data_IF_195487395531
#
_entry.id   IF_195487395531
#
_cell.length_a   1.000
_cell.length_b   1.000
_cell.length_c   1.000
_cell.angle_alpha   90.00
_cell.angle_beta   90.00
_cell.angle_gamma   90.00
#
_symmetry.space_group_name_H-M   'P 1'
#
loop_
_entity.id
_entity.type
_entity.pdbx_description
1 polymer ?
#
# COMPACT_ATOMS: atom_id res chain seq x y z
N UNK A 1 16.43 -4.44 7.01
CA UNK A 1 15.18 -3.52 8.08
C UNK A 1 14.36 -3.19 6.89
N UNK A 2 12.84 -3.69 6.90
CA UNK A 2 12.07 -3.23 6.17
C UNK A 2 11.67 -2.05 7.05
N UNK A 3 12.15 -0.98 6.24
CA UNK A 3 11.56 0.68 6.62
C UNK A 3 10.21 0.42 7.76
N UNK A 4 9.35 -0.24 7.26
CA UNK A 4 7.99 -0.26 7.77
C UNK A 4 7.79 -0.92 8.88
N UNK A 5 8.59 -1.67 9.85
CA UNK A 5 8.72 -1.89 10.88
C UNK A 5 8.96 -0.87 12.10
N UNK A 6 9.21 0.46 11.98
CA UNK A 6 9.43 1.55 12.48
C UNK A 6 8.74 2.17 12.73
N UNK A 7 7.39 2.25 11.74
CA UNK A 7 6.34 3.26 11.99
C UNK A 7 5.34 3.45 12.90
N UNK A 8 4.25 3.85 12.90
CA UNK A 8 3.28 2.99 14.53
C UNK A 8 2.04 2.33 13.63
N UNK A 9 0.69 2.23 14.02
CA UNK A 9 -0.22 2.27 13.63
C UNK A 9 -0.76 2.94 12.76
N UNK A 10 -0.89 4.33 13.39
CA UNK A 10 -1.40 5.61 13.15
C UNK A 10 -0.63 5.38 11.56
N UNK A 11 0.90 5.88 11.22
CA UNK A 11 1.54 6.02 10.85
C UNK A 11 1.02 4.98 9.32
N UNK A 12 1.32 3.83 9.69
CA UNK A 12 0.69 2.28 8.83
C UNK A 12 -0.81 3.01 8.38
N UNK A 13 -1.46 2.93 8.83
CA UNK A 13 -3.02 3.24 8.46
C UNK A 13 -2.76 4.27 7.36
N UNK A 14 -2.28 5.91 7.90
CA UNK A 14 -2.44 6.69 6.92
C UNK A 14 -1.88 6.66 5.58
N UNK A 15 -0.64 5.47 6.04
CA UNK A 15 0.30 5.17 4.57
C UNK A 15 -0.78 4.58 3.68
N UNK A 16 -0.87 3.58 4.10
CA UNK A 16 -2.12 2.30 3.70
C UNK A 16 -3.22 3.25 2.68
N UNK A 17 -4.11 4.44 3.72
CA UNK A 17 -4.99 5.41 3.03
C UNK A 17 -4.62 6.45 2.00
N UNK A 18 -3.28 6.88 1.68
CA UNK A 18 -2.67 7.47 1.16
C UNK A 18 -2.30 6.49 -0.69
N UNK A 19 -1.67 5.29 -0.05
CA UNK A 19 -1.39 4.87 -1.29
C UNK A 19 -2.46 4.39 -2.49
N UNK A 20 -3.75 4.01 -1.68
CA UNK A 20 -4.90 3.34 -2.31
C UNK A 20 -5.39 4.57 -2.82
N UNK A 21 -5.29 5.97 -2.65
CA UNK A 21 -5.62 6.86 -3.81
C UNK A 21 -4.74 7.30 -4.36
N UNK A 22 -3.23 7.20 -4.38
CA UNK A 22 -2.18 7.10 -5.41
C UNK A 22 -2.76 5.81 -6.31
N UNK A 23 -3.21 4.89 -6.14
CA UNK A 23 -2.99 3.58 -6.88
C UNK A 23 -4.82 4.16 -7.71
N UNK A 24 -5.58 4.41 -7.37
CA UNK A 24 -7.06 4.88 -7.98
C UNK A 24 -6.63 6.02 -9.33
N UNK A 25 -5.40 7.28 -8.55
CA UNK A 25 -5.50 8.13 -9.54
C UNK A 25 -4.43 7.40 -10.64
N UNK A 26 -3.62 6.84 -10.06
CA UNK A 26 -2.86 6.12 -11.52
C UNK A 26 -3.52 4.94 -12.34
N UNK A 27 -4.62 4.34 -12.05
CA UNK A 27 -5.79 3.88 -12.46
C UNK A 27 -6.33 4.18 -13.67
N UNK A 28 -6.88 5.44 -12.98
CA UNK A 28 -7.49 6.55 -14.03
C UNK A 28 -6.58 7.24 -14.86
N UNK A 29 -5.39 7.23 -15.05
CA UNK A 29 -4.54 7.51 -15.80
C UNK A 29 -4.32 7.04 -17.12
N UNK A 30 -4.16 5.39 -16.34
CA UNK A 30 -3.74 4.14 -17.54
C UNK A 30 -4.98 3.70 -18.00
N UNK A 31 -5.85 3.80 -17.53
CA UNK A 31 -7.12 3.23 -18.44
C UNK A 31 -7.77 4.92 -19.50
N UNK A 32 -7.25 6.07 -19.42
CA UNK A 32 -7.63 7.49 -20.04
C UNK A 32 -6.11 7.01 -21.29
N UNK A 33 -5.49 6.15 -21.01
CA UNK A 33 -4.11 6.19 -21.60
C UNK A 33 -3.66 4.71 -22.60
N UNK A 34 -4.89 3.62 -22.51
CA UNK A 34 -4.91 2.00 -22.95
C UNK A 34 -3.38 1.09 -22.46
N UNK A 35 -3.09 1.96 -21.21
CA UNK A 35 -2.14 1.27 -21.01
C UNK A 35 -2.87 0.20 -19.70
N UNK A 36 -1.77 -1.22 -20.21
CA UNK A 36 -2.70 -2.50 -18.68
C UNK A 36 -1.57 -1.70 -17.34
N UNK A 37 -2.70 -1.58 -16.44
CA UNK A 37 -1.88 -2.08 -15.41
C UNK A 37 -1.36 -2.89 -14.79
N UNK A 38 -1.13 -3.97 -15.65
CA UNK A 38 -0.30 -5.29 -15.35
C UNK A 38 1.42 -5.04 -15.84
N UNK A 39 1.17 -3.94 -17.30
CA UNK A 39 2.36 -3.44 -17.56
C UNK A 39 3.31 -2.78 -17.23
N UNK A 40 2.36 -1.63 -16.41
CA UNK A 40 2.82 -0.02 -15.88
C UNK A 40 3.48 -0.58 -14.32
N UNK A 41 4.75 -0.46 -14.25
CA UNK A 41 5.96 -0.58 -13.13
C UNK A 41 5.45 0.11 -12.29
N UNK A 42 4.84 1.57 -12.00
CA UNK A 42 4.68 2.51 -10.67
C UNK A 42 2.95 1.69 -10.14
N UNK A 43 2.43 1.31 -11.49
CA UNK A 43 1.12 0.93 -10.50
C UNK A 43 1.60 -0.16 -9.69
N UNK A 44 2.44 -1.50 -10.23
CA UNK A 44 3.19 -2.88 -9.58
C UNK A 44 3.53 -2.59 -8.36
N UNK A 45 4.59 -1.45 -8.02
CA UNK A 45 4.86 -0.74 -7.27
C UNK A 45 4.20 0.15 -6.00
N UNK A 46 3.30 0.28 -6.43
CA UNK A 46 2.36 0.92 -5.31
C UNK A 46 1.51 -0.39 -4.84
N UNK A 47 0.96 -1.14 -6.02
CA UNK A 47 0.20 -2.80 -5.59
C UNK A 47 1.41 -2.97 -4.81
N UNK A 48 2.83 -3.43 -4.82
CA UNK A 48 3.50 -4.45 -3.97
C UNK A 48 3.32 -3.60 -2.29
N UNK A 49 3.51 -2.06 -2.45
CA UNK A 49 3.87 -1.06 -0.98
C UNK A 49 2.42 -1.47 -0.36
N UNK A 50 0.88 -1.49 -0.76
CA UNK A 50 -0.05 -1.58 -0.31
C UNK A 50 -0.18 -3.16 0.20
N UNK A 51 0.60 -4.22 -0.12
CA UNK A 51 0.59 -5.29 -0.09
C UNK A 51 1.46 -5.70 1.51
N UNK A 52 2.19 -4.81 1.29
CA UNK A 52 3.65 -4.56 2.34
C UNK A 52 2.68 -3.75 3.54
N UNK A 53 2.19 -2.57 3.17
CA UNK A 53 1.76 -1.76 4.60
C UNK A 53 0.57 -2.55 5.19
N UNK A 54 0.07 -3.84 4.33
CA UNK A 54 -1.37 -4.39 5.21
C UNK A 54 -0.71 -5.15 5.97
N UNK A 55 0.10 -6.16 5.31
CA UNK A 55 0.88 -7.16 6.00
C UNK A 55 1.36 -6.92 7.61
N UNK A 56 2.30 -5.49 7.67
CA UNK A 56 2.83 -4.92 8.38
C UNK A 56 1.72 -4.25 9.63
N UNK A 57 0.83 -3.43 9.12
CA UNK A 57 -0.85 -3.09 9.96
C UNK A 57 -1.27 -4.40 10.34
N UNK A 58 -1.84 -5.40 9.84
CA UNK A 58 -2.41 -6.55 10.38
C UNK A 58 -1.60 -7.23 11.40
N UNK A 59 -0.17 -7.55 11.01
CA UNK A 59 1.32 -8.13 11.95
C UNK A 59 0.92 -7.66 13.30
N UNK A 60 1.04 -6.06 13.42
CA UNK A 60 1.01 -5.57 14.34
C UNK A 60 -0.74 -5.29 15.08
N UNK A 61 -2.23 -5.20 14.82
CA UNK A 61 -3.07 -5.12 15.19
C UNK A 61 -3.17 -7.46 16.32
N UNK A 62 -2.71 -8.10 15.25
CA UNK A 62 -2.68 -9.41 15.78
C UNK A 62 -1.61 -9.43 17.29
N UNK A 63 -0.27 -9.09 17.60
CA UNK A 63 0.51 -8.12 18.42
C UNK A 63 -0.23 -8.26 19.50
N UNK A 64 -1.44 -6.86 19.44
CA UNK A 64 -2.25 -5.93 20.35
C UNK A 64 -3.27 -7.23 20.72
N UNK A 65 -3.84 -7.94 19.83
CA UNK A 65 -5.19 -8.77 20.27
C UNK A 65 -4.32 -9.55 21.31
N UNK A 66 -3.31 -10.37 21.04
CA UNK A 66 -2.74 -11.63 21.90
C UNK A 66 -1.74 -10.64 23.23
N UNK A 67 -1.97 -9.32 23.55
CA UNK A 67 -1.69 -9.09 24.71
C UNK A 67 -2.79 -8.59 25.49
#
# INVERSE_FOLDING_TARGET
MNKLEKLTIADLKSGKDYVEKLKLERLDYLKNTDIDSNDDIGFQQLDKLDFDLHNQLFARLMKLRTN
#
